data_IF_624401534747
#
_entry.id   IF_624401534747
#
_cell.length_a   1.000
_cell.length_b   1.000
_cell.length_c   1.000
_cell.angle_alpha   90.00
_cell.angle_beta   90.00
_cell.angle_gamma   90.00
#
_symmetry.space_group_name_H-M   'P 1'
#
loop_
_entity.id
_entity.type
_entity.pdbx_description
1 polymer ?
#
# COMPACT_ATOMS: atom_id res chain seq x y z
N UNK A 1 8.53 -3.70 -8.74
CA UNK A 1 6.62 -3.38 -8.47
C UNK A 1 6.30 -4.08 -9.79
N UNK A 2 5.01 -3.61 -10.55
CA UNK A 2 4.27 -3.57 -11.71
C UNK A 2 4.72 -2.77 -12.66
N UNK A 3 5.63 -1.26 -12.14
CA UNK A 3 6.03 -0.95 -13.31
C UNK A 3 7.45 -1.19 -13.36
N UNK A 4 8.29 -1.83 -12.75
CA UNK A 4 9.50 -3.01 -12.43
C UNK A 4 9.45 -3.74 -13.73
N UNK A 5 8.62 -4.49 -13.46
CA UNK A 5 8.57 -5.63 -14.27
C UNK A 5 8.39 -5.32 -15.94
N UNK A 6 7.54 -3.98 -16.36
CA UNK A 6 7.69 -3.46 -17.29
C UNK A 6 9.04 -2.87 -18.85
N UNK A 7 9.10 -2.02 -17.63
CA UNK A 7 10.66 -1.13 -17.42
C UNK A 7 12.06 -2.27 -17.86
N UNK A 8 12.02 -3.34 -16.81
CA UNK A 8 13.06 -4.44 -17.18
C UNK A 8 12.80 -5.26 -18.38
N UNK A 9 11.70 -5.25 -18.99
CA UNK A 9 11.30 -6.00 -20.21
C UNK A 9 11.86 -5.48 -21.38
N UNK A 10 11.21 -3.92 -20.97
CA UNK A 10 12.00 -2.83 -22.80
C UNK A 10 13.34 -2.92 -22.56
N UNK A 11 14.00 -2.95 -21.25
CA UNK A 11 15.50 -3.18 -21.06
C UNK A 11 15.96 -4.59 -21.68
N UNK A 12 15.61 -5.50 -21.72
CA UNK A 12 15.86 -6.80 -21.89
C UNK A 12 16.78 -7.20 -20.75
N UNK A 13 15.92 -7.09 -19.47
CA UNK A 13 16.50 -7.84 -17.81
C UNK A 13 16.11 -9.16 -17.66
N UNK A 14 14.61 -9.47 -18.08
CA UNK A 14 13.91 -10.22 -18.55
C UNK A 14 13.06 -10.78 -19.15
N UNK A 15 12.55 -11.71 -18.88
CA UNK A 15 11.71 -12.37 -20.48
C UNK A 15 10.42 -13.34 -19.65
N UNK A 16 10.13 -12.88 -18.45
CA UNK A 16 8.98 -13.60 -17.32
C UNK A 16 7.87 -13.01 -18.13
N UNK A 17 6.52 -14.48 -17.98
CA UNK A 17 5.67 -13.81 -18.21
C UNK A 17 4.92 -13.86 -17.03
N UNK A 18 4.09 -12.70 -16.61
CA UNK A 18 3.39 -12.64 -15.42
C UNK A 18 2.07 -12.11 -15.88
N UNK A 19 1.61 -12.02 -14.40
CA UNK A 19 0.11 -11.73 -14.38
C UNK A 19 -0.46 -11.65 -13.39
N UNK A 20 -2.15 -11.13 -13.26
CA UNK A 20 -2.43 -10.65 -12.02
C UNK A 20 -3.59 -11.62 -11.38
N UNK A 21 -3.26 -11.89 -10.16
CA UNK A 21 -4.55 -12.88 -9.27
C UNK A 21 -5.12 -12.21 -7.90
N UNK A 22 -6.19 -12.41 -7.39
CA UNK A 22 -6.47 -12.28 -6.49
C UNK A 22 -6.06 -12.54 -5.04
N UNK A 23 -5.93 -11.71 -4.24
CA UNK A 23 -5.06 -12.41 -3.27
C UNK A 23 -6.35 -13.63 -2.61
N UNK A 24 -5.42 -14.65 -2.47
CA UNK A 24 -6.19 -15.80 -2.00
C UNK A 24 -6.85 -14.96 -0.30
N UNK A 25 -7.96 -15.79 0.06
CA UNK A 25 -8.99 -15.30 0.82
C UNK A 25 -9.80 -16.73 1.90
N UNK A 26 -9.96 -16.39 2.68
CA UNK A 26 -10.69 -17.57 3.56
C UNK A 26 -12.13 -17.95 2.98
N UNK A 27 -12.62 -18.80 3.20
CA UNK A 27 -13.88 -18.89 2.56
C UNK A 27 -15.14 -18.68 3.48
N UNK A 28 -15.89 -17.57 2.54
CA UNK A 28 -17.30 -16.86 3.57
C UNK A 28 -16.80 -15.29 3.82
N UNK A 29 -15.72 -15.29 3.58
CA UNK A 29 -14.83 -13.49 3.96
C UNK A 29 -15.17 -12.71 2.83
N UNK A 30 -15.43 -11.46 2.53
CA UNK A 30 -15.43 -10.32 1.74
C UNK A 30 -14.01 -10.35 0.61
N UNK A 31 -14.02 -9.84 -0.08
CA UNK A 31 -12.53 -9.61 -0.86
C UNK A 31 -11.90 -8.53 0.22
N UNK A 32 -10.39 -8.89 0.28
CA UNK A 32 -10.44 -7.68 1.21
C UNK A 32 -8.38 -7.70 0.81
N UNK A 33 -7.99 -6.52 1.06
CA UNK A 33 -6.77 -6.50 0.77
C UNK A 33 -5.51 -5.14 1.82
N UNK A 34 -4.76 -5.41 2.30
CA UNK A 34 -4.06 -4.58 2.90
C UNK A 34 -3.22 -3.37 1.82
N UNK A 35 -3.92 -2.22 2.37
CA UNK A 35 -3.06 -0.81 1.53
C UNK A 35 -2.48 0.23 2.41
N UNK A 36 -1.00 -0.22 1.65
CA UNK A 36 -0.06 1.39 1.96
C UNK A 36 -0.20 2.82 1.20
N UNK A 37 -0.20 3.45 1.70
CA UNK A 37 -0.67 5.05 1.26
C UNK A 37 0.61 5.99 1.44
N UNK A 38 1.03 6.42 0.65
CA UNK A 38 2.18 7.96 0.92
C UNK A 38 1.78 9.16 1.06
N UNK A 39 1.30 9.22 1.74
CA UNK A 39 0.60 11.09 1.56
C UNK A 39 1.62 12.09 1.58
N UNK A 40 0.90 12.66 0.54
CA UNK A 40 1.74 14.08 0.35
C UNK A 40 1.08 14.98 1.34
N UNK A 41 2.18 15.73 2.18
CA UNK A 41 1.55 16.70 3.25
C UNK A 41 1.91 17.91 3.23
N UNK A 42 1.12 19.34 3.72
CA UNK A 42 1.74 20.20 3.60
C UNK A 42 2.36 20.86 5.18
N UNK A 43 3.86 21.05 4.77
CA UNK A 43 4.40 21.50 5.92
C UNK A 43 3.61 22.74 6.41
N UNK A 44 3.08 22.53 7.82
CA UNK A 44 2.69 23.59 8.91
C UNK A 44 3.29 24.95 8.92
N UNK A 45 4.89 25.26 8.93
CA UNK A 45 5.58 26.26 8.27
C UNK A 45 5.37 26.69 7.28
N UNK A 46 4.87 26.71 6.21
CA UNK A 46 5.54 26.85 4.72
C UNK A 46 4.44 28.51 4.51
N UNK A 47 5.25 29.35 4.01
CA UNK A 47 5.10 30.57 3.44
C UNK A 47 4.27 30.46 2.48
N UNK A 48 4.28 29.54 1.85
CA UNK A 48 3.03 29.52 0.21
C UNK A 48 2.32 28.56 0.44
N UNK A 49 1.12 28.41 2.00
CA UNK A 49 0.03 27.34 2.04
C UNK A 49 -1.00 27.31 0.95
N UNK A 50 -1.48 28.54 0.26
CA UNK A 50 -2.04 28.68 -1.01
C UNK A 50 -1.47 27.90 -2.33
N UNK A 51 -0.09 28.11 -2.60
CA UNK A 51 0.68 27.38 -3.64
C UNK A 51 0.40 25.94 -3.27
N UNK A 52 0.91 25.20 -2.20
CA UNK A 52 0.83 24.14 -1.36
C UNK A 52 -0.58 23.25 -1.65
N UNK A 53 -1.30 24.21 -1.43
CA UNK A 53 -3.13 23.37 -1.35
C UNK A 53 -2.95 23.17 -2.91
N UNK A 54 -2.85 23.99 -4.08
CA UNK A 54 -2.90 24.17 -5.45
C UNK A 54 -2.05 22.63 -5.99
N UNK A 55 -1.17 22.52 -5.45
CA UNK A 55 -0.12 21.65 -5.57
C UNK A 55 -0.57 19.99 -4.95
N UNK A 56 -1.37 20.06 -3.22
CA UNK A 56 -2.12 19.04 -3.25
C UNK A 56 -3.42 18.50 -4.23
N UNK A 57 -4.25 19.19 -4.55
CA UNK A 57 -5.16 19.42 -4.73
C UNK A 57 -5.42 18.55 -6.18
N UNK A 58 -4.06 19.12 -6.87
CA UNK A 58 -3.58 18.31 -8.38
C UNK A 58 -3.76 17.37 -7.91
N UNK A 59 -2.52 16.72 -7.52
CA UNK A 59 -1.40 15.65 -7.25
C UNK A 59 -2.85 14.34 -6.79
N UNK A 60 -3.75 14.89 -5.50
CA UNK A 60 -4.80 13.94 -5.32
C UNK A 60 -6.02 13.73 -5.82
N UNK A 61 -5.76 15.00 -7.23
CA UNK A 61 -7.34 15.04 -7.95
C UNK A 61 -7.21 13.84 -8.99
N UNK A 62 -8.33 14.01 -9.75
CA UNK A 62 -8.37 12.73 -11.23
C UNK A 62 -7.19 13.00 -12.55
N UNK A 63 -6.62 14.36 -12.01
CA UNK A 63 -6.08 15.01 -13.26
C UNK A 63 -4.31 14.15 -12.93
N UNK A 64 -3.65 14.37 -11.31
CA UNK A 64 -2.75 13.48 -10.91
C UNK A 64 -2.81 11.97 -10.84
N UNK A 65 -4.30 11.10 -10.09
CA UNK A 65 -4.47 9.79 -10.42
C UNK A 65 -4.18 9.56 -11.96
N UNK A 66 -5.07 10.35 -12.83
CA UNK A 66 -4.65 10.06 -14.33
C UNK A 66 -2.95 9.74 -15.04
N UNK A 67 -2.28 10.39 -14.70
CA UNK A 67 -0.91 10.23 -14.48
C UNK A 67 -0.17 9.42 -14.23
N UNK A 68 -0.71 9.61 -12.30
CA UNK A 68 0.06 8.13 -12.09
C UNK A 68 -0.16 6.37 -12.51
N UNK A 69 -2.03 6.67 -12.97
CA UNK A 69 -2.34 5.59 -13.56
C UNK A 69 -1.32 5.31 -14.79
N UNK A 70 -1.12 6.43 -15.95
CA UNK A 70 -0.21 6.33 -16.86
C UNK A 70 1.05 5.49 -17.12
N UNK A 71 1.04 5.54 -15.43
CA UNK A 71 3.03 4.81 -15.08
C UNK A 71 2.51 3.39 -14.05
N UNK A 72 1.19 2.83 -14.34
CA UNK A 72 1.02 2.08 -13.61
C UNK A 72 1.34 1.94 -12.15
N UNK A 73 1.27 3.31 -11.55
CA UNK A 73 1.21 3.62 -9.70
C UNK A 73 -0.44 3.67 -9.60
N UNK A 74 -0.68 2.86 -8.54
CA UNK A 74 -2.09 2.97 -8.04
C UNK A 74 -2.18 4.28 -7.50
N UNK A 75 -2.89 5.23 -7.47
CA UNK A 75 -3.27 6.94 -7.20
C UNK A 75 -4.05 6.21 -5.94
N UNK A 76 -4.22 7.23 -4.88
CA UNK A 76 -4.87 7.39 -3.93
C UNK A 76 -6.47 7.71 -4.33
N UNK A 77 -6.83 8.48 -5.12
CA UNK A 77 -8.17 8.23 -5.83
C UNK A 77 -8.16 7.20 -6.31
N UNK A 78 -9.35 6.42 -6.29
CA UNK A 78 -9.62 5.42 -7.00
C UNK A 78 -11.21 5.21 -7.47
N UNK A 79 -11.16 5.41 -8.61
CA UNK A 79 -12.61 4.80 -9.47
C UNK A 79 -12.43 3.90 -10.84
N UNK A 80 -13.08 3.55 -11.43
CA UNK A 80 -13.02 2.18 -12.36
C UNK A 80 -12.22 3.09 -13.86
N UNK A 81 -11.69 4.20 -13.39
CA UNK A 81 -11.16 4.76 -15.04
C UNK A 81 -9.46 4.19 -14.97
N UNK A 82 -8.91 4.45 -13.50
CA UNK A 82 -8.02 4.18 -13.46
C UNK A 82 -7.47 2.80 -13.82
N UNK A 83 -8.54 1.65 -13.25
CA UNK A 83 -7.84 0.63 -14.09
C UNK A 83 -8.06 0.14 -15.22
N UNK A 84 -8.99 0.74 -16.19
CA UNK A 84 -9.16 1.15 -17.61
C UNK A 84 -7.77 1.53 -18.15
N UNK A 85 -6.85 2.39 -17.28
CA UNK A 85 -5.43 2.80 -18.00
C UNK A 85 -4.56 1.75 -17.75
N UNK A 86 -4.63 1.09 -16.90
CA UNK A 86 -3.61 -0.26 -17.24
C UNK A 86 -3.67 -0.89 -17.91
N UNK A 87 -4.56 -1.56 -18.51
CA UNK A 87 -5.39 -2.26 -19.63
C UNK A 87 -4.74 -1.48 -20.91
N UNK A 88 -4.24 -0.19 -20.68
CA UNK A 88 -4.21 0.21 -21.85
C UNK A 88 -2.21 0.17 -22.26
N UNK A 89 -1.39 0.20 -20.79
CA UNK A 89 -0.20 0.17 -20.85
C UNK A 89 0.24 -0.70 -22.15
N UNK A 90 0.88 -0.69 -22.89
CA UNK A 90 1.80 -1.92 -23.37
C UNK A 90 2.52 -2.89 -22.30
N UNK A 91 2.74 -4.18 -22.85
CA UNK A 91 2.92 -4.97 -22.01
C UNK A 91 1.87 -5.75 -20.74
N UNK A 92 1.28 -4.60 -19.95
CA UNK A 92 0.46 -5.28 -18.70
C UNK A 92 -0.48 -6.21 -19.09
N UNK A 93 -0.76 -7.27 -18.42
CA UNK A 93 -1.19 -8.29 -18.68
C UNK A 93 -3.29 -7.63 -18.39
N UNK A 94 -3.85 -8.12 -20.00
CA UNK A 94 -5.15 -7.85 -19.85
C UNK A 94 -6.00 -8.67 -19.28
N UNK A 95 -5.67 -9.80 -18.98
CA UNK A 95 -6.57 -10.62 -18.18
C UNK A 95 -6.82 -10.39 -17.02
N UNK A 96 -7.92 -11.00 -16.71
CA UNK A 96 -7.88 -10.77 -15.36
C UNK A 96 -8.24 -9.58 -14.11
N UNK A 97 -8.16 -8.75 -14.68
CA UNK A 97 -8.20 -7.29 -14.51
C UNK A 97 -8.91 -6.66 -13.08
N UNK A 98 -10.12 -7.52 -13.07
CA UNK A 98 -11.37 -7.93 -11.63
C UNK A 98 -10.40 -8.20 -10.58
N UNK A 99 -9.39 -8.74 -10.64
CA UNK A 99 -8.65 -8.48 -9.51
C UNK A 99 -7.79 -7.31 -8.15
N UNK A 100 -7.53 -7.03 -9.45
CA UNK A 100 -7.49 -4.81 -9.04
C UNK A 100 -8.31 -4.36 -8.56
N UNK A 101 -9.59 -5.10 -8.42
CA UNK A 101 -10.78 -4.55 -7.47
C UNK A 101 -11.01 -5.19 -6.72
N UNK A 102 -10.60 -4.25 -4.66
CA UNK A 102 -11.26 -5.35 -3.63
C UNK A 102 -12.27 -4.75 -3.09
N UNK A 103 -13.01 -4.79 -2.60
CA UNK A 103 -14.47 -4.62 -1.83
C UNK A 103 -14.13 -3.45 -0.07
N UNK A 104 -12.92 -4.25 0.08
CA UNK A 104 -12.36 -3.84 1.44
C UNK A 104 -10.74 -3.24 1.04
N UNK A 105 -10.20 -2.26 1.40
CA UNK A 105 -8.71 -2.04 2.16
C UNK A 105 -8.64 -1.90 3.52
N UNK A 106 -7.96 -2.33 4.36
CA UNK A 106 -7.17 -2.21 5.34
C UNK A 106 -5.84 -1.46 5.70
N UNK A 107 -6.22 -0.27 6.00
CA UNK A 107 -4.93 0.43 6.34
C UNK A 107 -3.64 -0.70 6.78
N UNK A 108 -2.32 -1.00 6.35
CA UNK A 108 -1.50 -1.74 7.56
C UNK A 108 -0.77 -0.43 8.38
N UNK A 109 -1.08 0.38 8.04
CA UNK A 109 -0.72 1.38 9.50
C UNK A 109 -1.82 2.46 9.25
N UNK A 110 -2.25 2.37 10.61
CA UNK A 110 -3.43 3.27 10.82
C UNK A 110 -2.52 4.70 11.36
N UNK A 111 -3.34 5.90 10.90
CA UNK A 111 -2.43 7.09 11.03
C UNK A 111 -2.72 7.10 12.77
N UNK A 112 -1.58 7.08 13.22
CA UNK A 112 -1.99 7.37 15.19
C UNK A 112 -0.65 7.89 15.35
N UNK A 113 -0.42 8.90 17.02
CA UNK A 113 0.60 9.48 17.41
C UNK A 113 2.04 8.62 17.66
N UNK A 114 1.28 7.17 18.05
CA UNK A 114 2.36 6.15 18.41
C UNK A 114 2.36 5.28 17.09
N UNK A 115 2.15 5.38 15.97
CA UNK A 115 2.61 4.02 14.48
C UNK A 115 3.77 3.92 14.69
N UNK A 116 4.72 4.60 15.10
CA UNK A 116 6.20 4.23 14.52
C UNK A 116 6.13 3.33 15.87
N UNK A 117 6.49 3.85 16.99
CA UNK A 117 6.37 2.76 18.74
C UNK A 117 6.09 1.74 18.03
N UNK A 118 4.63 1.35 17.52
CA UNK A 118 3.81 -0.28 18.15
C UNK A 118 4.28 -0.70 16.11
N UNK A 119 5.03 0.01 15.38
CA UNK A 119 5.41 -0.47 13.65
C UNK A 119 6.44 -1.19 14.24
N UNK A 120 7.76 -0.69 15.24
CA UNK A 120 8.59 -1.28 15.40
C UNK A 120 8.50 -2.46 16.41
N UNK A 121 7.68 -2.30 17.48
CA UNK A 121 7.52 -3.33 18.13
C UNK A 121 6.83 -4.54 16.95
N UNK A 122 6.43 -4.48 16.46
CA UNK A 122 5.41 -5.50 15.57
C UNK A 122 6.68 -6.07 14.34
N UNK A 123 7.41 -5.21 13.66
CA UNK A 123 9.21 -5.63 13.21
C UNK A 123 9.25 -6.32 13.49
N UNK A 124 10.22 -6.38 15.37
CA UNK A 124 10.70 -6.95 16.13
C UNK A 124 9.87 -8.35 16.51
N UNK A 125 8.60 -8.33 16.71
CA UNK A 125 8.42 -9.65 16.66
C UNK A 125 8.41 -10.61 15.33
N UNK A 126 7.64 -9.87 14.72
CA UNK A 126 7.41 -10.76 13.03
C UNK A 126 8.92 -11.34 12.76
N UNK A 127 9.99 -10.50 13.18
CA UNK A 127 11.34 -11.08 12.98
C UNK A 127 12.09 -12.36 13.71
N UNK A 128 11.35 -12.09 15.05
CA UNK A 128 11.41 -12.75 15.77
C UNK A 128 10.90 -14.33 15.79
N UNK A 129 9.64 -14.38 15.28
CA UNK A 129 8.80 -15.42 14.69
C UNK A 129 9.26 -16.17 13.20
N UNK A 130 9.89 -15.38 12.05
CA UNK A 130 10.13 -15.57 10.89
C UNK A 130 11.68 -16.49 10.99
N UNK A 131 12.37 -15.81 11.70
CA UNK A 131 13.63 -16.42 12.52
C UNK A 131 13.75 -17.47 13.46
N UNK A 132 12.50 -18.23 13.86
CA UNK A 132 11.71 -19.65 14.47
C UNK A 132 12.52 -19.45 15.81
N UNK A 133 13.06 -18.20 16.15
CA UNK A 133 13.57 -17.84 17.91
C UNK A 133 12.35 -17.63 18.02
N UNK A 134 10.96 -17.29 18.01
CA UNK A 134 9.95 -17.04 18.84
C UNK A 134 8.84 -17.94 18.19
N UNK A 135 7.70 -18.63 18.49
CA UNK A 135 6.90 -18.98 18.05
C UNK A 135 5.43 -18.16 17.57
N UNK A 136 4.43 -18.39 16.55
CA UNK A 136 3.55 -17.03 16.10
C UNK A 136 2.73 -16.74 17.04
N UNK A 137 2.47 -17.65 17.96
CA UNK A 137 1.70 -17.93 19.03
C UNK A 137 2.25 -16.80 19.66
N UNK A 138 3.28 -16.93 20.15
CA UNK A 138 4.48 -16.07 21.51
C UNK A 138 4.34 -14.66 21.15
N UNK A 139 4.70 -14.58 19.51
CA UNK A 139 4.98 -13.09 19.28
C UNK A 139 3.74 -12.28 19.08
N UNK A 140 2.44 -12.99 18.92
CA UNK A 140 1.16 -12.72 18.87
C UNK A 140 0.77 -11.94 20.47
N UNK A 141 1.63 -12.81 21.29
CA UNK A 141 0.88 -12.67 22.79
C UNK A 141 2.10 -11.49 23.63
N UNK A 142 3.23 -11.57 22.97
CA UNK A 142 4.02 -10.42 23.00
C UNK A 142 3.41 -9.43 22.59
N UNK A 143 3.23 -8.76 21.09
CA UNK A 143 2.77 -8.19 20.24
C UNK A 143 2.09 -7.00 21.37
N UNK A 144 0.44 -8.03 21.69
CA UNK A 144 -0.34 -7.29 22.53
C UNK A 144 -0.09 -6.86 23.94
N UNK A 145 0.71 -7.31 24.47
CA UNK A 145 1.13 -7.31 26.16
C UNK A 145 2.39 -6.15 25.61
N UNK A 146 2.85 -5.18 24.95
CA UNK A 146 3.55 -4.33 24.20
C UNK A 146 3.44 -3.10 24.04
N UNK A 147 2.15 -3.77 23.12
CA UNK A 147 1.19 -2.68 23.01
C UNK A 147 0.58 -1.55 23.75
N UNK A 148 -0.18 -2.82 25.04
CA UNK A 148 -0.93 -2.02 26.04
C UNK A 148 0.16 -1.49 26.82
N UNK A 149 1.56 -1.90 26.85
CA UNK A 149 2.24 -1.34 27.32
C UNK A 149 3.08 -0.03 27.10
N UNK A 150 3.43 0.25 25.50
CA UNK A 150 3.62 1.60 24.93
C UNK A 150 2.37 2.54 24.72
N UNK A 151 1.45 1.96 24.71
CA UNK A 151 -0.19 2.71 25.28
C UNK A 151 0.06 3.27 26.35
N UNK A 152 0.16 2.91 27.75
CA UNK A 152 0.21 2.92 28.95
C UNK A 152 1.13 4.14 29.26
N UNK A 153 2.54 3.64 28.85
CA UNK A 153 3.53 4.96 29.15
C UNK A 153 3.70 6.19 28.31
N UNK A 154 2.50 6.28 27.14
CA UNK A 154 2.40 7.32 26.53
C UNK A 154 1.06 7.99 25.96
N UNK A 155 0.43 7.76 27.23
CA UNK A 155 -0.78 8.60 27.93
C UNK A 155 -0.66 10.01 28.44
#
# INVERSE_FOLDING_TARGET
>A
DMQALLLDEEQGLHNVNWGIARLPQWAGLPHATIGNVTPVVINARTKHQEAAWKLVKFLSGTEGASILAENIIVPGYLDSSVFDKFAQVEGFPNDNMGALVTETVYMEWPPHSLSGLLGKMVEEEIVLAMTENKSVDDAIKDMELRRDEIILLNQ
#
